data_IF_775770110055
#
_entry.id   IF_775770110055
#
_cell.length_a   1.000
_cell.length_b   1.000
_cell.length_c   1.000
_cell.angle_alpha   90.00
_cell.angle_beta   90.00
_cell.angle_gamma   90.00
#
_symmetry.space_group_name_H-M   'P 1'
#
loop_
_entity.id
_entity.type
_entity.pdbx_description
1 polymer ?
#
# COMPACT_ATOMS: atom_id res chain seq x y z
N UNK A 1 8.65 17.13 5.40
CA UNK A 1 8.29 15.74 3.73
C UNK A 1 8.60 14.43 4.41
N UNK A 2 7.61 14.36 4.61
CA UNK A 2 8.16 12.35 4.41
C UNK A 2 9.05 11.94 3.57
N UNK A 3 9.97 11.34 3.67
CA UNK A 3 11.25 11.01 2.64
C UNK A 3 10.70 9.96 2.36
N UNK A 4 10.26 9.85 0.91
CA UNK A 4 10.01 8.25 0.45
C UNK A 4 11.43 7.67 0.18
N UNK A 5 10.92 6.97 0.85
CA UNK A 5 12.57 6.25 1.20
C UNK A 5 13.07 4.76 0.05
N UNK A 6 12.19 4.49 -1.01
CA UNK A 6 11.88 3.56 -2.17
C UNK A 6 10.85 3.52 -3.03
N UNK A 7 10.94 3.32 -4.13
CA UNK A 7 9.78 3.07 -5.23
C UNK A 7 9.84 1.32 -5.14
N UNK A 8 8.41 1.09 -4.90
CA UNK A 8 7.95 -0.13 -5.31
C UNK A 8 7.09 -0.63 -6.70
N UNK A 9 8.01 -1.13 -7.20
CA UNK A 9 7.31 -1.11 -8.85
C UNK A 9 6.57 -2.92 -8.63
N UNK A 10 5.08 -2.94 -8.95
CA UNK A 10 4.72 -3.80 -9.22
C UNK A 10 4.36 -4.51 -10.19
N UNK A 11 3.90 -5.91 -11.22
CA UNK A 11 3.30 -6.40 -11.71
C UNK A 11 1.97 -6.68 -11.51
N UNK A 12 0.90 -6.31 -12.10
CA UNK A 12 -0.53 -6.52 -11.52
C UNK A 12 -1.26 -7.09 -13.20
N UNK A 13 -1.99 -7.69 -12.68
CA UNK A 13 -3.07 -8.45 -13.62
C UNK A 13 -4.18 -7.03 -14.03
N UNK A 14 -4.77 -7.39 -15.69
CA UNK A 14 -5.62 -5.53 -15.59
C UNK A 14 -6.64 -5.87 -14.98
N UNK A 15 -7.45 -7.02 -14.72
CA UNK A 15 -8.27 -6.83 -13.86
C UNK A 15 -8.15 -6.41 -12.49
N UNK A 16 -6.32 -7.17 -11.70
CA UNK A 16 -6.54 -6.08 -10.08
C UNK A 16 -6.06 -4.95 -10.59
N UNK A 17 -5.55 -4.13 -11.45
CA UNK A 17 -5.67 -2.32 -11.73
C UNK A 17 -6.60 -1.76 -11.81
N UNK A 18 -8.14 -2.91 -12.28
CA UNK A 18 -9.63 -2.30 -12.69
C UNK A 18 -10.17 -2.28 -11.59
N UNK A 19 -9.82 -3.39 -10.91
CA UNK A 19 -10.51 -2.99 -9.26
C UNK A 19 -9.67 -2.20 -8.27
N UNK A 20 -8.31 -2.24 -7.94
CA UNK A 20 -7.63 -1.08 -7.42
C UNK A 20 -8.23 0.34 -7.74
N UNK A 21 -8.41 0.49 -9.19
CA UNK A 21 -8.87 1.54 -9.56
C UNK A 21 -10.04 1.98 -9.32
N UNK A 22 -11.23 1.43 -9.40
CA UNK A 22 -12.72 1.59 -8.88
C UNK A 22 -12.31 1.86 -7.53
N UNK A 23 -12.25 0.88 -6.57
CA UNK A 23 -11.77 1.17 -5.16
C UNK A 23 -10.85 2.55 -4.60
N UNK A 24 -9.77 2.71 -5.30
CA UNK A 24 -9.21 4.31 -5.30
C UNK A 24 -10.18 5.36 -5.41
N UNK A 25 -11.38 5.65 -6.53
CA UNK A 25 -12.30 6.30 -7.03
C UNK A 25 -13.55 6.23 -5.54
N UNK A 26 -13.70 5.42 -5.64
CA UNK A 26 -14.99 5.21 -4.83
C UNK A 26 -14.52 5.77 -3.08
N UNK A 27 -12.90 5.35 -2.50
CA UNK A 27 -12.71 6.48 -1.69
C UNK A 27 -12.37 7.56 -1.74
N UNK A 28 -12.06 8.33 -3.30
CA UNK A 28 -11.44 9.36 -3.27
C UNK A 28 -10.10 9.36 -3.22
N UNK A 29 -9.05 8.53 -3.24
CA UNK A 29 -7.87 8.28 -2.63
C UNK A 29 -7.33 7.81 -4.10
N UNK A 30 -5.70 8.35 -4.21
CA UNK A 30 -4.70 7.41 -4.74
C UNK A 30 -4.75 6.35 -5.26
N UNK A 31 -4.65 5.42 -5.86
CA UNK A 31 -4.39 4.00 -6.29
C UNK A 31 -3.14 3.58 -5.59
N UNK A 32 -2.52 4.88 -5.29
CA UNK A 32 -0.85 4.83 -5.11
C UNK A 32 -1.25 4.47 -3.38
N UNK A 33 -1.58 5.40 -2.74
CA UNK A 33 -1.97 5.54 -1.30
C UNK A 33 -3.09 4.31 -0.80
N UNK A 34 -3.82 4.30 -1.91
CA UNK A 34 -4.65 2.54 -1.35
C UNK A 34 -3.73 1.46 -1.16
N UNK A 35 -3.11 1.33 -2.18
CA UNK A 35 -2.04 0.04 -2.50
C UNK A 35 -0.93 0.20 -1.26
N UNK A 36 -0.57 1.20 -0.47
CA UNK A 36 0.20 1.30 0.35
C UNK A 36 -0.68 1.20 1.62
N UNK A 37 -1.74 1.68 2.31
CA UNK A 37 -2.28 1.50 3.12
C UNK A 37 -3.03 -0.01 3.18
N UNK A 38 -3.21 -0.78 1.94
CA UNK A 38 -3.46 -2.15 1.93
C UNK A 38 -2.14 -3.34 2.30
N UNK A 39 -1.08 -2.50 2.17
CA UNK A 39 0.30 -3.13 2.65
C UNK A 39 0.47 -3.16 3.87
N UNK A 40 0.38 -1.78 4.32
CA UNK A 40 0.52 -1.74 5.88
C UNK A 40 -0.55 -2.61 6.37
N UNK A 41 -2.02 -2.27 6.44
CA UNK A 41 -2.64 -3.17 7.21
C UNK A 41 -2.08 -4.82 7.05
N UNK A 42 -2.17 -5.50 6.30
CA UNK A 42 -1.29 -6.62 5.75
C UNK A 42 -0.22 -7.09 6.46
N UNK A 43 0.59 -6.31 6.98
CA UNK A 43 2.13 -6.53 7.70
C UNK A 43 1.56 -6.22 9.09
N UNK A 44 0.46 -5.38 9.71
CA UNK A 44 0.18 -5.32 10.74
C UNK A 44 -0.99 -6.35 11.45
N UNK A 45 -1.64 -6.97 10.35
CA UNK A 45 -2.55 -8.37 10.34
C UNK A 45 -1.36 -9.30 10.75
N UNK A 46 -0.50 -9.32 9.83
CA UNK A 46 0.88 -10.71 9.96
C UNK A 46 1.61 -10.39 11.21
N UNK A 47 1.59 -9.26 12.55
CA UNK A 47 2.24 -9.08 13.45
C UNK A 47 3.02 -8.87 13.03
N UNK A 48 3.80 -8.50 12.07
CA UNK A 48 5.54 -7.94 11.58
C UNK A 48 5.55 -6.57 11.32
N UNK A 49 4.48 -5.44 12.28
CA UNK A 49 4.49 -4.54 12.60
C UNK A 49 5.31 -3.89 13.50
N UNK A 50 5.86 -4.73 14.51
CA UNK A 50 6.64 -4.10 15.53
C UNK A 50 8.54 -4.64 15.03
N UNK A 51 9.07 -3.60 14.37
CA UNK A 51 10.42 -3.94 14.08
C UNK A 51 10.52 -2.26 15.32
N UNK A 52 10.68 -2.66 16.61
CA UNK A 52 11.65 -1.70 17.49
C UNK A 52 12.77 -1.71 16.65
N UNK A 53 12.94 -0.16 16.69
CA UNK A 53 14.53 0.11 16.43
C UNK A 53 15.37 -0.05 17.31
N UNK A 54 16.45 -0.57 16.55
CA UNK A 54 17.57 -1.03 17.69
C UNK A 54 18.40 0.20 18.34
N UNK A 55 18.34 0.20 19.37
CA UNK A 55 18.50 1.56 20.62
C UNK A 55 19.96 2.14 20.03
#
# INVERSE_FOLDING_TARGET
>A
MPKIDAQLGVRVTKDLKARLTAQARSERKSVSTLVVQVVEAYLEAKGNGKQEPPK
#
